data_IF_515408973448
#
_entry.id   IF_515408973448
#
_cell.length_a   1.000
_cell.length_b   1.000
_cell.length_c   1.000
_cell.angle_alpha   90.00
_cell.angle_beta   90.00
_cell.angle_gamma   90.00
#
_symmetry.space_group_name_H-M   'P 1'
#
loop_
_entity.id
_entity.type
_entity.pdbx_description
1 polymer ?
#
# COMPACT_ATOMS: atom_id res chain seq x y z
N UNK A 1 -0.04 18.69 -2.93
CA UNK A 1 -1.46 17.74 -2.35
C UNK A 1 -1.61 17.70 -0.95
N UNK A 2 -2.43 17.97 -0.20
CA UNK A 2 -2.11 17.87 1.12
C UNK A 2 -2.06 16.38 1.67
N UNK A 3 -0.22 16.30 2.09
CA UNK A 3 -0.10 14.53 2.00
C UNK A 3 -0.98 14.02 2.67
N UNK A 4 -2.24 14.51 3.62
CA UNK A 4 -2.84 13.65 4.77
C UNK A 4 -4.32 13.71 3.88
N UNK A 5 -4.60 14.45 2.89
CA UNK A 5 -5.79 13.34 1.95
C UNK A 5 -5.12 12.35 1.30
N UNK A 6 -4.00 12.81 0.62
CA UNK A 6 -3.67 11.32 -0.48
C UNK A 6 -3.55 10.43 0.80
N UNK A 7 -2.91 10.18 1.96
CA UNK A 7 -2.32 9.15 2.70
C UNK A 7 -3.82 8.95 3.01
N UNK A 8 -5.22 9.28 3.56
CA UNK A 8 -6.23 8.54 3.41
C UNK A 8 -6.91 7.87 2.64
N UNK A 9 -7.06 8.82 1.29
CA UNK A 9 -7.52 8.13 0.29
C UNK A 9 -6.74 6.78 -0.40
N UNK A 10 -5.54 6.94 -0.17
CA UNK A 10 -4.46 5.57 -0.53
C UNK A 10 -5.25 4.53 0.43
N UNK A 11 -5.01 4.25 1.70
CA UNK A 11 -5.33 3.74 2.82
C UNK A 11 -6.81 3.24 2.49
N UNK A 12 -7.54 4.16 1.82
CA UNK A 12 -9.08 3.30 1.82
C UNK A 12 -9.01 2.55 0.23
N UNK A 13 -8.17 2.86 -0.74
CA UNK A 13 -7.75 1.73 -1.74
C UNK A 13 -6.86 0.79 -1.23
N UNK A 14 -5.96 0.66 -0.90
CA UNK A 14 -5.94 -0.68 0.01
C UNK A 14 -6.59 -1.07 0.66
N UNK A 15 -7.38 -0.83 1.16
CA UNK A 15 -8.53 -1.66 2.16
C UNK A 15 -9.62 -2.06 1.10
N UNK A 16 -10.17 -1.27 -0.03
CA UNK A 16 -10.89 -1.68 -1.19
C UNK A 16 -10.14 -2.66 -1.74
N UNK A 17 -8.97 -2.93 -2.08
CA UNK A 17 -8.23 -4.02 -2.85
C UNK A 17 -8.26 -5.41 -1.97
N UNK A 18 -7.87 -5.07 -0.63
CA UNK A 18 -8.06 -6.33 0.42
C UNK A 18 -9.03 -7.46 0.19
N UNK A 19 -10.05 -6.09 0.19
CA UNK A 19 -11.46 -6.71 0.18
C UNK A 19 -11.99 -7.44 -0.84
N UNK A 20 -11.63 -6.90 -1.96
CA UNK A 20 -11.73 -7.79 -3.44
C UNK A 20 -12.95 -6.61 -4.17
N UNK A 21 -13.11 -5.27 -3.42
CA UNK A 21 -14.25 -4.36 -3.47
C UNK A 21 -13.33 -3.54 -5.35
N UNK A 22 -12.17 -3.47 -5.10
CA UNK A 22 -11.26 -3.16 -6.26
C UNK A 22 -10.16 -4.22 -6.76
N UNK A 23 -10.11 -4.37 -8.22
CA UNK A 23 -9.36 -5.59 -8.90
C UNK A 23 -7.99 -5.18 -8.70
N UNK A 24 -7.14 -5.95 -9.11
CA UNK A 24 -5.79 -5.61 -9.23
C UNK A 24 -5.30 -4.59 -9.92
N UNK A 25 -5.43 -4.55 -11.42
CA UNK A 25 -5.68 -3.76 -12.52
C UNK A 25 -5.76 -2.83 -11.64
N UNK A 26 -6.80 -1.82 -11.48
CA UNK A 26 -7.78 -0.64 -11.51
C UNK A 26 -6.64 -0.27 -9.78
N UNK A 27 -6.18 -1.10 -8.59
CA UNK A 27 -5.66 -0.84 -7.55
C UNK A 27 -4.05 -0.21 -8.00
N UNK A 28 -3.56 -1.23 -9.05
CA UNK A 28 -2.06 -0.71 -9.39
C UNK A 28 -1.73 0.61 -10.46
N UNK A 29 -3.45 0.98 -11.16
CA UNK A 29 -3.41 2.03 -12.47
C UNK A 29 -3.48 3.07 -11.03
N UNK A 30 -4.35 2.92 -9.87
CA UNK A 30 -4.73 4.41 -9.09
C UNK A 30 -3.37 4.56 -7.86
N UNK A 31 -2.74 3.53 -7.40
CA UNK A 31 -2.18 3.68 -6.17
C UNK A 31 -0.64 3.49 -6.89
N UNK A 32 -0.02 3.29 -8.27
CA UNK A 32 1.36 3.54 -8.84
C UNK A 32 2.85 3.18 -7.76
N UNK A 33 3.30 4.27 -7.61
CA UNK A 33 4.41 4.15 -7.04
C UNK A 33 4.25 4.98 -5.49
N UNK A 34 2.91 5.40 -5.19
CA UNK A 34 2.35 6.18 -3.97
C UNK A 34 3.35 6.51 -3.03
N UNK A 35 3.66 5.26 -2.18
CA UNK A 35 4.53 5.05 -1.05
C UNK A 35 6.11 6.11 -1.44
N UNK A 36 6.48 5.91 -2.27
CA UNK A 36 7.66 6.34 -3.39
C UNK A 36 7.78 7.86 -3.58
N UNK A 37 7.25 7.79 -4.28
CA UNK A 37 6.08 9.29 -4.88
C UNK A 37 5.97 10.16 -4.13
N UNK A 38 5.33 9.63 -2.79
CA UNK A 38 5.57 10.77 -1.91
C UNK A 38 6.39 10.29 -0.33
N UNK A 39 7.98 10.35 -0.90
CA UNK A 39 8.79 10.12 -0.17
C UNK A 39 8.57 9.66 1.36
N UNK A 40 7.70 8.51 1.20
CA UNK A 40 7.21 7.82 2.73
C UNK A 40 8.41 7.55 3.21
N UNK A 41 9.08 6.90 2.53
CA UNK A 41 10.62 6.20 2.87
C UNK A 41 11.58 6.81 3.75
N UNK A 42 11.32 8.35 3.66
CA UNK A 42 12.18 9.69 4.35
C UNK A 42 13.40 9.98 3.52
N UNK A 43 13.72 9.76 1.70
CA UNK A 43 14.62 10.04 0.99
C UNK A 43 14.47 11.33 0.72
N UNK A 44 13.15 12.23 0.77
CA UNK A 44 13.34 13.97 0.66
C UNK A 44 14.10 14.37 2.37
N UNK A 45 14.92 14.51 2.87
CA UNK A 45 15.55 15.04 4.15
C UNK A 45 14.78 16.66 4.49
N UNK A 46 13.74 17.03 3.39
CA UNK A 46 13.37 17.70 4.36
C UNK A 46 11.68 17.30 4.90
N UNK A 47 11.83 16.90 5.81
CA UNK A 47 10.37 15.89 6.21
C UNK A 47 9.68 17.11 6.65
N UNK A 48 8.61 17.33 6.06
CA UNK A 48 7.26 18.19 6.48
C UNK A 48 6.23 17.56 7.33
N UNK A 49 6.80 16.06 7.89
CA UNK A 49 6.55 15.12 8.71
C UNK A 49 7.24 16.01 9.95
N UNK A 50 6.40 16.59 11.19
CA UNK A 50 6.91 16.77 12.10
C UNK A 50 7.20 15.93 13.10
N UNK A 51 8.21 15.65 14.24
CA UNK A 51 8.39 14.74 14.82
C UNK A 51 6.91 14.35 15.60
N UNK A 52 5.90 14.68 16.01
CA UNK A 52 4.62 14.42 16.69
C UNK A 52 4.17 13.36 15.69
N UNK A 53 3.78 13.87 14.29
CA UNK A 53 3.31 12.97 13.37
C UNK A 53 3.49 11.90 12.56
N UNK A 54 5.28 11.90 13.06
CA UNK A 54 5.88 10.28 13.00
C UNK A 54 5.60 8.96 13.76
N UNK A 55 4.56 9.54 14.98
CA UNK A 55 4.03 8.40 15.97
C UNK A 55 2.79 8.62 15.71
N UNK A 56 2.21 9.21 14.93
CA UNK A 56 0.50 8.98 14.72
C UNK A 56 0.35 8.82 13.07
N UNK A 57 1.36 8.94 12.17
CA UNK A 57 1.28 8.15 10.73
C UNK A 57 2.31 7.30 10.35
N UNK A 58 3.07 6.80 11.46
CA UNK A 58 4.01 5.53 11.28
C UNK A 58 3.19 4.13 11.16
N UNK A 59 2.18 3.96 12.04
CA UNK A 59 1.43 2.69 10.85
C UNK A 59 1.11 3.13 9.98
N UNK A 60 0.54 3.74 9.32
CA UNK A 60 0.13 4.02 8.44
C UNK A 60 1.53 4.12 7.30
N UNK A 61 2.29 4.67 7.33
CA UNK A 61 3.89 4.54 6.73
C UNK A 61 4.17 3.19 6.26
N UNK A 62 4.29 2.52 7.35
CA UNK A 62 4.48 0.75 7.64
C UNK A 62 3.57 0.16 6.50
N UNK A 63 1.95 0.61 6.54
CA UNK A 63 1.31 -0.29 5.60
C UNK A 63 1.53 0.06 4.22
N UNK A 64 2.14 1.50 4.19
CA UNK A 64 2.50 1.75 2.60
C UNK A 64 3.78 1.12 2.24
N UNK A 65 4.63 1.09 2.90
CA UNK A 65 5.91 0.42 2.59
C UNK A 65 5.73 -1.27 2.63
N UNK A 66 4.96 -1.65 3.33
CA UNK A 66 4.29 -3.10 2.76
C UNK A 66 3.49 -3.51 1.87
N UNK A 67 2.56 -2.59 1.75
CA UNK A 67 1.88 -2.90 0.28
C UNK A 67 2.66 -2.73 -1.34
N UNK A 68 3.81 -1.28 -0.63
CA UNK A 68 4.64 -1.08 -2.10
C UNK A 68 5.68 -2.33 -2.38
N UNK A 69 6.54 -2.71 -1.17
CA UNK A 69 7.53 -4.10 -1.36
C UNK A 69 6.79 -5.12 -1.90
N UNK A 70 6.02 -5.35 -1.33
CA UNK A 70 5.31 -7.14 -0.90
C UNK A 70 4.76 -7.03 -1.86
N UNK A 71 3.68 -6.62 -2.02
CA UNK A 71 2.55 -6.45 -3.29
C UNK A 71 2.86 -5.77 -4.51
N UNK A 72 2.90 -4.57 -4.58
CA UNK A 72 3.07 -3.55 -6.07
C UNK A 72 4.46 -4.02 -6.39
N UNK A 73 5.26 -4.18 -5.77
CA UNK A 73 6.35 -4.33 -6.81
C UNK A 73 6.87 -5.67 -7.17
N UNK A 74 5.89 -6.57 -7.01
CA UNK A 74 5.70 -8.26 -7.31
C UNK A 74 4.85 -8.45 -7.51
N UNK A 75 3.63 -7.89 -7.79
CA UNK A 75 2.62 -8.54 -8.66
C UNK A 75 3.01 -8.11 -10.22
N UNK A 76 2.28 -9.00 -11.14
CA UNK A 76 2.44 -9.54 -12.48
C UNK A 76 1.13 -9.47 -13.27
N UNK A 77 0.69 -9.15 -14.32
CA UNK A 77 -0.37 -9.22 -15.14
C UNK A 77 0.25 -10.11 -16.59
N UNK A 78 1.04 -10.16 -16.77
CA UNK A 78 2.02 -11.17 -17.93
C UNK A 78 1.17 -12.10 -17.91
N UNK A 79 0.08 -12.31 -19.25
CA UNK A 79 -0.55 -13.74 -19.37
C UNK A 79 0.58 -15.18 -19.68
N UNK A 80 1.13 -15.01 -20.32
CA UNK A 80 2.77 -15.69 -20.78
C UNK A 80 3.37 -16.35 -19.78
N UNK A 81 3.15 -16.12 -18.42
CA UNK A 81 3.26 -16.87 -17.40
C UNK A 81 2.21 -17.54 -16.74
N UNK A 82 2.47 -18.91 -16.37
CA UNK A 82 2.15 -19.51 -15.42
C UNK A 82 2.32 -19.18 -14.03
N UNK A 83 1.08 -19.91 -12.87
CA UNK A 83 1.18 -19.13 -11.69
C UNK A 83 2.87 -19.89 -11.42
N UNK A 84 3.46 -21.04 -11.45
CA UNK A 84 4.29 -21.47 -10.54
C UNK A 84 6.07 -21.03 -11.32
N UNK A 85 5.55 -19.71 -12.54
CA UNK A 85 6.59 -19.62 -13.28
C UNK A 85 6.54 -18.27 -12.45
N UNK A 86 5.61 -17.47 -12.00
CA UNK A 86 5.78 -16.10 -11.17
C UNK A 86 6.20 -16.31 -10.09
N UNK A 87 5.76 -17.80 -9.23
CA UNK A 87 6.03 -17.92 -8.11
C UNK A 87 7.95 -18.40 -7.88
N UNK A 88 7.99 -19.02 -8.69
CA UNK A 88 9.56 -19.20 -8.93
C UNK A 88 10.32 -17.88 -9.14
N UNK A 89 10.05 -16.80 -9.98
CA UNK A 89 10.33 -15.71 -10.38
C UNK A 89 10.18 -14.47 -8.69
N UNK A 90 8.98 -15.37 -7.93
CA UNK A 90 9.30 -14.09 -6.69
C UNK A 90 8.11 -13.35 -6.92
N UNK A 91 7.20 -13.37 -7.90
CA UNK A 91 6.22 -12.31 -8.62
C UNK A 91 5.02 -13.15 -8.01
N UNK A 92 3.97 -12.85 -7.70
CA UNK A 92 2.64 -12.66 -7.39
C UNK A 92 1.53 -12.61 -8.13
N UNK A 93 0.44 -13.58 -8.14
CA UNK A 93 -0.45 -13.42 -9.09
C UNK A 93 -1.75 -12.36 -8.85
N UNK A 94 -2.38 -11.40 -9.22
CA UNK A 94 -3.50 -10.80 -8.71
C UNK A 94 -4.19 -11.63 -7.52
N UNK A 95 -4.21 -12.99 -7.60
CA UNK A 95 -5.08 -13.57 -5.95
C UNK A 95 -4.50 -13.13 -5.05
N UNK A 96 -3.01 -13.66 -5.34
CA UNK A 96 -2.04 -13.57 -4.58
C UNK A 96 -1.87 -12.16 -3.49
N UNK A 97 -1.71 -11.42 -4.58
CA UNK A 97 -1.72 -9.95 -4.11
C UNK A 97 -2.80 -9.54 -3.19
N UNK A 98 -3.82 -9.87 -3.78
CA UNK A 98 -4.84 -9.66 -2.81
C UNK A 98 -5.28 -9.99 -1.66
N UNK A 99 -4.29 -11.33 -1.38
CA UNK A 99 -4.61 -12.08 -0.08
C UNK A 99 -3.38 -11.43 1.09
N UNK A 100 -2.30 -11.30 -0.01
CA UNK A 100 -1.34 -10.75 1.06
C UNK A 100 -1.71 -9.24 1.66
N UNK A 101 -2.59 -8.59 0.73
CA UNK A 101 -2.86 -7.22 1.15
C UNK A 101 -3.78 -7.33 2.20
N UNK A 102 -4.47 -8.77 2.30
CA UNK A 102 -5.65 -8.84 3.15
C UNK A 102 -4.60 -9.14 4.63
N UNK A 103 -3.35 -9.81 4.54
CA UNK A 103 -2.91 -10.23 6.00
C UNK A 103 -2.33 -9.08 6.52
N UNK A 104 -1.58 -8.31 5.10
CA UNK A 104 -0.95 -6.90 5.65
C UNK A 104 -2.02 -5.93 6.74
N UNK A 105 -2.90 -5.39 6.01
CA UNK A 105 -4.01 -4.93 6.46
C UNK A 105 -4.38 -5.62 7.93
N UNK A 106 -4.52 -6.82 7.91
CA UNK A 106 -4.83 -7.20 9.41
C UNK A 106 -3.76 -7.11 10.36
N UNK A 107 -2.70 -7.11 9.84
CA UNK A 107 -1.21 -7.28 11.22
C UNK A 107 -1.34 -5.64 11.26
N UNK A 108 -1.59 -4.94 10.73
CA UNK A 108 -1.25 -3.46 10.89
C UNK A 108 -2.78 -2.62 11.22
N UNK A 109 -3.55 -3.13 11.22
CA UNK A 109 -4.82 -2.98 12.15
C UNK A 109 -5.24 -1.67 11.23
N UNK A 110 -5.90 -1.67 9.83
CA UNK A 110 -6.57 -0.62 8.96
C UNK A 110 -7.29 0.28 9.44
N UNK A 111 -8.52 -0.08 10.10
CA UNK A 111 -9.32 0.43 10.54
C UNK A 111 -9.09 1.78 11.38
N UNK A 112 -7.62 1.26 12.42
CA UNK A 112 -7.23 1.88 13.52
C UNK A 112 -6.12 3.20 12.25
N UNK A 113 -5.60 2.70 11.44
CA UNK A 113 -4.83 3.66 10.75
C UNK A 113 -5.87 4.69 9.76
N UNK A 114 -7.18 4.27 9.66
CA UNK A 114 -7.77 4.91 8.66
C UNK A 114 -8.82 6.36 9.85
N UNK A 115 -8.40 5.64 11.06
CA UNK A 115 -8.86 6.37 11.98
C UNK A 115 -8.04 7.67 12.69
N UNK A 116 -6.38 7.05 12.97
CA UNK A 116 -5.33 8.11 13.20
C UNK A 116 -5.21 9.09 12.23
N UNK A 117 -5.39 8.67 10.56
CA UNK A 117 -4.81 9.86 9.80
C UNK A 117 -6.27 10.92 9.29
N UNK A 118 -7.57 10.15 9.66
CA UNK A 118 -8.82 11.34 9.69
C UNK A 118 -8.27 12.88 10.45
N UNK A 119 -8.31 14.18 10.01
CA UNK A 119 -8.31 15.10 10.87
C UNK A 119 -9.62 14.81 12.03
N UNK A 120 -9.25 15.54 13.08
CA UNK A 120 -10.20 16.04 13.97
C UNK A 120 -11.21 16.99 13.79
#
# INVERSE_FOLDING_TARGET
>A
MDNEAGLIQMTRLVKEFALGAVNAQSFIDTYSNFYYYEALDGHEDSSAIHAGDRVRLGPAIELHRRIQEEVVNRISFDPEFSAEALKTAGRLTAAEARALALEICADVGIEAVLSAVRPA
#
